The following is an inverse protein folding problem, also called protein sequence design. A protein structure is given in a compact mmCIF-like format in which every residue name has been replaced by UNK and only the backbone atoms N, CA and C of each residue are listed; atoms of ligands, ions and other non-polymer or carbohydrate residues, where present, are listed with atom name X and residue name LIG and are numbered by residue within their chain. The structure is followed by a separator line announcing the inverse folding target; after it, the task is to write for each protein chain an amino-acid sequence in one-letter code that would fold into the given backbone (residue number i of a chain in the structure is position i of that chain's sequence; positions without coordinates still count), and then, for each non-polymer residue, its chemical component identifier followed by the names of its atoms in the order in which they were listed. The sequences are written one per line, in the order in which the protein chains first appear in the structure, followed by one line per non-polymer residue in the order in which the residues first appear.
data_IF_404116552622
#
_entry.id   IF_404116552622
#
_cell.length_a   1.000
_cell.length_b   1.000
_cell.length_c   1.000
_cell.angle_alpha   90.00
_cell.angle_beta   90.00
_cell.angle_gamma   90.00
#
_symmetry.space_group_name_H-M   'P 1'
#
loop_
_entity.id
_entity.type
_entity.pdbx_description
1 polymer ?
#
# COMPACT_ATOMS: atom_id res chain seq x y z
N UNK A 1 10.70 62.73 58.18
CA UNK A 1 12.07 61.88 57.87
C UNK A 1 12.71 62.06 55.80
N UNK A 2 13.36 63.72 55.34
CA UNK A 2 13.23 63.66 54.15
C UNK A 2 14.39 62.67 53.38
N UNK A 3 14.27 61.76 52.78
CA UNK A 3 15.04 60.64 52.34
C UNK A 3 15.70 61.70 51.01
N UNK A 4 17.50 62.04 51.73
CA UNK A 4 18.14 62.57 50.55
C UNK A 4 18.40 61.73 48.71
N UNK A 5 17.76 62.19 48.19
CA UNK A 5 18.00 61.92 47.05
C UNK A 5 19.61 61.98 46.35
N UNK A 6 20.04 61.75 46.66
CA UNK A 6 21.58 61.68 45.98
C UNK A 6 21.89 61.94 44.60
N UNK A 7 21.95 63.38 44.06
CA UNK A 7 22.60 63.40 42.63
C UNK A 7 23.49 62.53 42.42
N UNK A 8 23.21 61.46 41.84
CA UNK A 8 24.72 60.83 40.85
C UNK A 8 25.35 61.65 40.46
N UNK A 9 26.54 61.69 40.61
CA UNK A 9 27.39 62.27 39.81
C UNK A 9 27.68 62.13 38.12
N UNK A 10 28.10 63.01 37.89
CA UNK A 10 27.95 62.64 36.05
C UNK A 10 29.14 61.68 35.68
N UNK A 11 30.15 61.54 36.22
CA UNK A 11 31.13 60.04 36.53
C UNK A 11 30.48 58.92 37.20
N UNK A 12 29.36 58.47 37.83
CA UNK A 12 28.72 57.71 38.23
C UNK A 12 27.55 57.34 37.28
N UNK A 13 26.89 58.40 36.63
CA UNK A 13 25.89 57.87 35.84
C UNK A 13 26.46 57.44 34.35
N UNK A 14 27.46 58.11 33.81
CA UNK A 14 28.54 57.82 32.57
C UNK A 14 28.81 56.27 33.00
N UNK A 15 29.58 55.70 34.37
CA UNK A 15 30.06 54.58 34.54
C UNK A 15 28.32 53.31 34.90
N UNK A 16 27.31 54.02 35.01
CA UNK A 16 26.03 53.12 35.27
C UNK A 16 25.76 53.24 33.75
N UNK A 17 25.89 53.97 32.95
CA UNK A 17 25.32 54.02 31.49
C UNK A 17 25.88 53.05 30.87
N UNK A 18 27.61 52.91 30.87
CA UNK A 18 28.55 52.10 30.92
C UNK A 18 28.22 50.53 31.04
N UNK A 19 27.70 50.36 32.00
CA UNK A 19 27.44 48.63 32.99
C UNK A 19 25.87 48.23 31.83
N UNK A 20 25.25 49.33 32.18
CA UNK A 20 23.80 49.10 31.67
C UNK A 20 23.69 48.67 30.20
N UNK A 21 25.09 49.36 29.20
CA UNK A 21 24.98 48.94 28.25
C UNK A 21 25.74 47.77 27.78
N UNK A 22 26.97 47.64 28.91
CA UNK A 22 27.11 45.94 28.49
C UNK A 22 26.39 45.23 28.69
N UNK A 23 25.71 45.42 29.82
CA UNK A 23 25.01 43.98 30.32
C UNK A 23 23.71 43.82 29.36
N UNK A 24 23.02 45.01 28.42
CA UNK A 24 21.94 44.43 27.21
C UNK A 24 22.59 44.23 26.36
N UNK A 25 24.07 44.48 25.90
CA UNK A 25 24.66 43.41 24.83
C UNK A 25 25.40 42.02 24.94
N UNK A 26 25.26 41.73 26.40
CA UNK A 26 25.71 40.33 27.15
C UNK A 26 24.62 39.99 26.97
N UNK A 27 23.17 40.28 27.32
CA UNK A 27 21.52 39.53 27.61
C UNK A 27 21.58 39.26 26.09
N UNK A 28 21.71 40.81 25.07
CA UNK A 28 21.51 40.39 23.68
C UNK A 28 22.98 39.16 23.02
N UNK A 29 23.87 38.69 23.31
CA UNK A 29 24.20 37.94 23.17
C UNK A 29 23.59 36.39 23.34
N UNK A 30 23.69 36.19 24.77
CA UNK A 30 22.43 35.01 24.91
C UNK A 30 21.86 35.02 24.38
N UNK A 31 20.61 36.06 24.17
CA UNK A 31 19.56 36.04 23.54
C UNK A 31 19.41 35.40 22.00
N UNK A 32 20.76 35.76 21.58
CA UNK A 32 21.18 35.23 20.13
C UNK A 32 21.62 33.97 20.11
N UNK A 33 22.40 33.58 20.90
CA UNK A 33 22.79 31.76 21.27
C UNK A 33 21.64 30.90 20.93
N UNK A 34 21.57 30.49 19.82
CA UNK A 34 20.99 28.97 19.89
C UNK A 34 21.22 28.07 20.73
N UNK A 35 20.38 27.91 21.80
CA UNK A 35 20.74 26.37 22.72
C UNK A 35 21.48 25.37 21.91
N UNK A 36 22.40 24.47 22.60
CA UNK A 36 23.29 23.71 21.90
C UNK A 36 22.58 22.33 22.27
N UNK A 37 21.47 22.39 23.08
CA UNK A 37 20.21 21.24 23.12
C UNK A 37 19.75 20.99 21.85
N UNK A 38 19.47 22.57 21.22
CA UNK A 38 18.85 22.70 20.18
C UNK A 38 19.08 21.78 19.26
N UNK A 39 20.98 22.16 18.83
CA UNK A 39 21.34 22.05 17.68
C UNK A 39 21.56 20.57 18.20
N UNK A 40 21.55 20.11 19.26
CA UNK A 40 22.57 18.01 19.18
C UNK A 40 20.38 17.56 19.20
N UNK A 41 19.48 18.10 19.23
CA UNK A 41 18.18 17.68 18.55
C UNK A 41 17.89 17.49 17.59
N UNK A 42 18.61 18.58 16.87
CA UNK A 42 18.44 18.78 14.85
C UNK A 42 19.26 17.69 14.96
N UNK A 43 20.50 17.84 15.54
CA UNK A 43 21.38 16.34 15.09
C UNK A 43 20.91 14.93 15.28
N UNK A 44 20.57 14.97 16.15
CA UNK A 44 20.20 13.46 16.19
C UNK A 44 18.89 12.99 15.54
N UNK A 45 17.47 14.09 15.16
CA UNK A 45 17.10 13.96 14.20
C UNK A 45 17.21 13.28 12.94
N UNK A 46 18.41 14.10 12.82
CA UNK A 46 19.10 13.97 11.48
C UNK A 46 19.19 12.66 10.98
N UNK A 47 20.22 12.06 12.52
CA UNK A 47 20.62 10.57 12.04
C UNK A 47 19.72 9.41 12.33
N UNK A 48 18.67 9.77 12.85
CA UNK A 48 17.45 8.92 13.02
C UNK A 48 16.76 8.83 11.69
N UNK A 49 16.51 10.16 10.64
CA UNK A 49 16.14 10.61 9.11
C UNK A 49 17.36 9.46 8.39
N UNK A 50 18.62 9.54 8.79
CA UNK A 50 19.63 8.66 7.75
C UNK A 50 19.49 7.08 8.12
N UNK A 51 19.48 6.94 9.72
CA UNK A 51 19.09 5.53 9.55
C UNK A 51 17.59 5.04 8.29
N UNK A 52 16.22 5.42 8.82
CA UNK A 52 15.65 5.08 8.35
C UNK A 52 15.24 5.10 6.60
N UNK A 53 16.42 6.19 6.39
CA UNK A 53 16.66 6.42 5.14
C UNK A 53 17.30 5.01 4.27
N UNK A 54 18.44 4.69 5.12
CA UNK A 54 19.22 3.38 5.13
C UNK A 54 18.06 2.17 5.21
N UNK A 55 17.36 1.91 5.93
CA UNK A 55 16.08 0.69 5.97
C UNK A 55 15.42 0.62 4.90
N UNK A 56 15.23 1.78 4.57
CA UNK A 56 14.06 2.01 2.83
C UNK A 56 14.91 1.69 1.98
N UNK A 57 16.38 1.97 2.14
CA UNK A 57 17.00 1.63 0.82
C UNK A 57 17.19 0.33 0.76
N UNK A 58 17.00 -0.61 1.61
CA UNK A 58 16.54 -2.23 1.91
C UNK A 58 15.32 -2.68 1.23
N UNK A 59 14.76 -1.91 1.75
CA UNK A 59 13.32 -2.16 0.78
C UNK A 59 13.05 -2.00 -0.67
N UNK A 60 13.74 -0.82 -0.71
CA UNK A 60 14.00 -0.33 -2.52
C UNK A 60 14.58 -1.47 -3.33
N UNK A 61 15.84 -1.92 -2.97
CA UNK A 61 16.89 -3.02 -3.59
C UNK A 61 16.08 -4.34 -3.73
N UNK A 62 15.08 -4.58 -2.31
CA UNK A 62 14.14 -5.26 -2.90
C UNK A 62 12.92 -5.51 -3.59
N UNK A 63 12.50 -4.32 -3.91
CA UNK A 63 11.30 -4.27 -5.26
C UNK A 63 11.70 -4.26 -6.26
N UNK A 64 13.26 -3.48 -6.35
CA UNK A 64 14.22 -3.62 -7.81
C UNK A 64 13.76 -5.29 -8.20
N UNK A 65 14.30 -6.10 -7.13
CA UNK A 65 14.73 -7.87 -7.55
C UNK A 65 13.62 -8.21 -7.83
N UNK A 66 12.55 -7.65 -6.80
CA UNK A 66 11.25 -8.46 -7.47
C UNK A 66 10.91 -8.17 -8.91
N UNK A 67 10.90 -6.66 -9.19
CA UNK A 67 10.65 -6.47 -10.82
C UNK A 67 11.53 -7.21 -11.61
N UNK A 68 12.63 -7.11 -11.38
CA UNK A 68 13.44 -7.65 -12.27
C UNK A 68 13.88 -9.39 -12.71
N UNK A 69 13.45 -10.00 -11.53
CA UNK A 69 12.90 -11.24 -11.50
C UNK A 69 11.94 -12.06 -11.79
N UNK A 70 10.68 -10.50 -12.06
CA UNK A 70 9.41 -11.08 -12.84
C UNK A 70 9.23 -10.63 -14.46
N UNK A 71 10.19 -9.96 -14.83
CA UNK A 71 10.56 -9.32 -16.17
C UNK A 71 10.25 -9.86 -16.99
N UNK A 72 9.88 -11.39 -17.32
CA UNK A 72 9.62 -12.31 -17.91
C UNK A 72 7.30 -11.75 -18.12
N UNK A 73 6.75 -11.51 -17.33
CA UNK A 73 5.37 -11.48 -16.88
C UNK A 73 5.35 -9.84 -17.73
N UNK A 74 4.25 -9.62 -18.72
CA UNK A 74 4.12 -8.61 -19.41
C UNK A 74 4.01 -7.49 -18.74
N UNK A 75 3.46 -7.53 -17.01
CA UNK A 75 3.29 -6.54 -16.05
C UNK A 75 4.43 -5.92 -16.19
N UNK A 76 5.73 -6.64 -15.66
CA UNK A 76 7.19 -6.01 -15.19
C UNK A 76 7.58 -5.66 -16.56
N UNK A 77 7.06 -6.07 -17.65
CA UNK A 77 8.47 -6.32 -18.86
C UNK A 77 8.72 -4.40 -19.17
N UNK A 78 7.90 -3.86 -19.30
CA UNK A 78 8.18 -2.21 -19.62
C UNK A 78 8.66 -1.71 -18.40
N UNK A 79 8.38 -1.90 -17.05
CA UNK A 79 8.62 -1.22 -16.18
C UNK A 79 10.63 -1.77 -16.05
N UNK A 80 10.51 -2.89 -15.82
CA UNK A 80 12.22 -4.02 -15.54
C UNK A 80 12.81 -2.86 -17.04
N UNK A 81 12.76 -2.36 -17.86
CA UNK A 81 13.65 -1.74 -18.88
C UNK A 81 13.49 0.03 -18.70
N UNK A 82 12.64 0.47 -18.11
CA UNK A 82 12.30 1.72 -17.66
C UNK A 82 13.02 2.37 -16.24
N UNK A 83 12.78 1.34 -15.14
CA UNK A 83 12.91 1.93 -13.61
C UNK A 83 14.46 2.05 -14.11
N UNK A 84 15.20 1.35 -14.19
CA UNK A 84 16.94 1.73 -14.51
C UNK A 84 17.29 2.95 -14.45
N UNK A 85 16.46 3.73 -15.16
CA UNK A 85 16.77 5.25 -15.26
C UNK A 85 16.31 6.46 -14.18
N UNK A 86 15.15 5.47 -13.30
CA UNK A 86 14.32 6.10 -12.20
C UNK A 86 15.75 6.50 -11.14
N UNK A 87 16.37 4.92 -11.05
CA UNK A 87 17.28 4.71 -10.11
C UNK A 87 18.25 5.55 -10.43
N UNK A 88 18.77 5.91 -11.49
CA UNK A 88 20.21 6.25 -11.87
C UNK A 88 19.89 7.85 -11.89
N UNK A 89 18.24 8.53 -11.61
CA UNK A 89 18.53 9.91 -11.13
C UNK A 89 17.97 10.24 -9.73
N UNK A 90 17.62 8.59 -9.21
CA UNK A 90 17.57 9.08 -7.39
C UNK A 90 18.85 8.73 -6.99
N UNK A 91 19.88 8.19 -7.29
CA UNK A 91 21.23 7.72 -7.16
C UNK A 91 22.05 9.10 -7.56
N UNK A 92 21.54 9.39 -8.20
CA UNK A 92 22.64 11.02 -9.08
C UNK A 92 22.51 12.36 -8.22
N UNK A 93 20.70 12.39 -7.58
CA UNK A 93 20.78 13.63 -6.80
C UNK A 93 21.19 12.80 -5.42
N UNK A 94 20.76 11.94 -4.67
CA UNK A 94 21.20 11.33 -3.68
C UNK A 94 22.74 11.90 -3.18
N UNK A 95 23.54 11.02 -4.12
CA UNK A 95 24.96 11.21 -4.03
C UNK A 95 25.55 12.67 -4.48
N UNK A 96 24.90 13.68 -5.12
CA UNK A 96 25.07 14.92 -4.94
C UNK A 96 24.89 15.60 -3.47
N UNK A 97 23.53 15.23 -3.12
CA UNK A 97 23.70 16.02 -1.64
C UNK A 97 24.57 15.31 -0.50
N UNK A 98 24.59 14.44 -0.76
CA UNK A 98 26.00 13.30 -0.05
C UNK A 98 27.21 14.07 0.00
N UNK A 99 28.09 14.80 -1.53
CA UNK A 99 29.15 15.39 -1.53
C UNK A 99 29.06 16.46 -0.67
N UNK A 100 27.76 17.48 -1.31
CA UNK A 100 27.53 18.87 0.01
C UNK A 100 27.59 18.64 1.18
N UNK A 101 26.63 17.23 1.79
CA UNK A 101 27.31 17.10 3.08
C UNK A 101 28.67 16.82 4.01
N UNK A 102 28.96 16.14 2.96
CA UNK A 102 30.62 15.45 3.03
C UNK A 102 31.73 16.49 2.89
N UNK A 103 31.75 17.70 2.38
CA UNK A 103 32.26 18.94 1.72
C UNK A 103 32.03 20.01 3.11
N UNK A 104 30.83 20.04 3.62
CA UNK A 104 30.71 20.96 4.71
C UNK A 104 31.45 20.48 5.65
N UNK A 105 31.18 19.14 6.34
CA UNK A 105 31.54 18.61 7.48
C UNK A 105 33.06 18.47 7.36
N UNK A 106 33.85 18.46 6.15
CA UNK A 106 35.37 18.45 5.92
C UNK A 106 36.13 19.25 6.13
N UNK A 107 35.21 20.59 6.25
CA UNK A 107 35.74 22.62 6.20
C UNK A 107 36.71 21.68 7.86
N UNK A 108 36.18 21.38 9.22
CA UNK A 108 36.52 21.39 10.22
C UNK A 108 36.20 19.80 11.01
N UNK A 109 36.70 18.93 10.44
CA UNK A 109 36.04 17.11 10.46
C UNK A 109 36.40 17.03 11.95
N UNK A 110 37.96 17.37 12.60
CA UNK A 110 38.46 17.27 13.85
C UNK A 110 38.10 17.83 15.17
N UNK A 111 36.91 19.16 14.55
CA UNK A 111 35.86 19.65 15.41
C UNK A 111 34.85 19.37 15.78
N UNK A 112 34.20 18.53 14.29
CA UNK A 112 32.75 17.94 14.55
C UNK A 112 32.46 16.62 14.50
N UNK A 113 34.04 16.07 15.10
CA UNK A 113 33.73 14.88 15.30
C UNK A 113 34.19 14.22 16.73
N UNK A 114 33.56 13.46 17.92
CA UNK A 114 34.08 13.20 19.33
C UNK A 114 34.16 11.87 19.00
N UNK A 115 35.21 11.46 19.90
CA UNK A 115 35.16 9.67 20.69
C UNK A 115 34.12 9.86 21.84
N UNK A 116 33.27 8.54 22.03
CA UNK A 116 32.48 8.59 22.86
C UNK A 116 32.47 7.11 23.42
N UNK A 117 32.91 6.61 24.15
CA UNK A 117 33.16 5.82 24.61
C UNK A 117 31.80 4.82 25.24
N UNK A 118 31.20 3.65 24.85
CA UNK A 118 30.48 3.02 25.25
C UNK A 118 30.56 1.88 25.94
N UNK A 119 30.05 0.81 26.18
CA UNK A 119 30.00 -0.48 26.62
C UNK A 119 29.11 -1.11 25.79
N UNK A 120 29.65 -2.02 24.93
CA UNK A 120 29.00 -3.19 23.88
C UNK A 120 27.99 -3.97 24.94
N UNK A 121 26.92 -5.10 24.07
CA UNK A 121 26.12 -5.89 24.25
C UNK A 121 27.05 -7.34 25.25
N UNK A 122 28.44 -7.22 24.70
CA UNK A 122 29.18 -8.23 25.64
C UNK A 122 30.05 -7.63 27.00
N UNK A 123 29.79 -6.23 27.15
CA UNK A 123 30.09 -6.13 28.16
C UNK A 123 31.77 -5.37 27.81
N UNK A 124 31.88 -4.88 26.87
CA UNK A 124 32.95 -4.81 26.40
C UNK A 124 33.44 -2.76 26.16
N UNK A 125 34.43 -2.37 26.90
CA UNK A 125 34.33 -0.72 26.41
C UNK A 125 34.60 0.12 25.11
N UNK A 126 34.34 -0.14 24.43
CA UNK A 126 34.57 0.57 22.93
C UNK A 126 34.67 1.97 22.39
N UNK A 127 35.35 2.66 21.74
CA UNK A 127 35.20 3.72 21.26
C UNK A 127 34.63 4.08 20.14
N UNK A 128 33.62 5.03 19.97
CA UNK A 128 32.96 5.35 18.60
C UNK A 128 32.94 6.79 18.14
N UNK A 129 33.20 7.16 17.27
CA UNK A 129 33.50 8.27 16.90
C UNK A 129 32.01 8.50 16.45
N UNK A 130 31.44 10.11 17.01
CA UNK A 130 30.35 10.48 16.84
C UNK A 130 30.03 11.73 16.03
N UNK A 131 29.16 12.70 15.66
CA UNK A 131 29.25 13.88 15.06
C UNK A 131 28.87 14.59 16.59
N UNK A 132 29.72 16.01 16.86
CA UNK A 132 29.42 16.80 18.02
C UNK A 132 28.23 18.15 17.19
N UNK A 133 27.40 17.78 17.65
CA UNK A 133 26.03 18.78 17.07
C UNK A 133 26.10 20.02 17.29
N UNK A 134 26.81 20.28 18.60
CA UNK A 134 26.93 21.10 19.94
C UNK A 134 27.64 22.26 18.94
N UNK A 135 28.73 21.79 18.64
CA UNK A 135 29.84 23.03 18.02
C UNK A 135 29.67 23.56 16.64
N UNK A 136 28.36 23.18 15.74
CA UNK A 136 27.91 22.68 14.75
C UNK A 136 26.98 24.10 14.39
N UNK A 137 27.12 25.04 15.13
CA UNK A 137 26.33 26.54 15.37
C UNK A 137 26.57 27.59 14.01
N UNK A 138 27.61 27.71 13.74
CA UNK A 138 28.30 28.55 12.35
C UNK A 138 27.52 28.21 11.15
N UNK A 139 27.32 29.78 10.68
CA UNK A 139 26.30 29.89 9.38
C UNK A 139 27.40 29.83 8.13
N UNK A 140 28.17 30.26 8.38
CA UNK A 140 28.78 30.89 7.41
C UNK A 140 29.02 29.67 6.61
N UNK A 141 29.21 28.44 6.65
CA UNK A 141 30.01 27.28 5.77
C UNK A 141 29.17 27.06 4.29
N UNK A 142 27.83 27.24 4.72
CA UNK A 142 26.88 27.01 3.66
C UNK A 142 26.88 28.22 3.12
N UNK A 143 26.71 29.71 3.53
CA UNK A 143 26.81 30.50 2.93
C UNK A 143 27.90 30.67 1.65
N UNK A 144 28.69 30.47 2.08
CA UNK A 144 30.65 30.45 1.34
C UNK A 144 30.14 29.20 0.07
N UNK A 145 29.98 28.21 -0.11
CA UNK A 145 29.36 27.74 -0.85
C UNK A 145 28.46 27.71 -1.77
N UNK A 146 27.57 28.04 -1.58
CA UNK A 146 26.00 28.64 -2.10
C UNK A 146 25.88 29.71 -2.48
N UNK A 147 26.59 30.94 -2.04
CA UNK A 147 26.37 32.28 -2.43
C UNK A 147 27.93 33.15 -1.92
N UNK A 148 27.73 34.20 -2.81
CA UNK A 148 28.67 35.00 -2.98
C UNK A 148 28.92 36.19 -4.13
N UNK A 149 28.98 37.34 -2.76
CA UNK A 149 28.48 38.91 -2.61
C UNK A 149 27.32 38.82 -2.69
N UNK A 150 26.02 39.12 -3.80
CA UNK A 150 24.84 39.42 -3.88
C UNK A 150 24.28 38.48 -4.72
N UNK A 151 25.12 37.39 -5.13
CA UNK A 151 24.36 36.26 -6.16
C UNK A 151 24.63 35.06 -5.47
N UNK A 152 24.58 33.96 -6.26
CA UNK A 152 24.50 32.30 -5.87
C UNK A 152 25.85 32.37 -6.92
N UNK A 153 26.26 31.13 -5.96
CA UNK A 153 27.58 30.28 -6.73
C UNK A 153 27.35 29.80 -7.75
N UNK A 154 27.92 28.92 -8.95
CA UNK A 154 27.97 27.56 -9.67
C UNK A 154 27.56 26.51 -8.88
N UNK A 155 28.08 26.14 -7.75
CA UNK A 155 27.41 24.90 -6.84
C UNK A 155 26.05 25.09 -6.31
N UNK A 156 25.38 26.44 -5.61
CA UNK A 156 24.45 26.91 -5.53
C UNK A 156 23.36 26.74 -6.45
N UNK A 157 23.84 27.35 -7.70
CA UNK A 157 22.39 27.29 -8.68
C UNK A 157 23.01 25.86 -9.70
N UNK A 158 23.68 25.01 -9.34
CA UNK A 158 23.71 23.14 -9.47
C UNK A 158 22.49 22.50 -8.49
N UNK A 159 22.52 23.22 -7.41
CA UNK A 159 22.00 22.62 -6.31
C UNK A 159 20.18 23.35 -6.78
N UNK A 160 20.22 23.92 -7.05
CA UNK A 160 18.89 24.69 -7.60
C UNK A 160 18.28 24.13 -8.68
N UNK A 161 19.23 23.65 -9.90
CA UNK A 161 18.99 22.83 -10.59
C UNK A 161 18.55 21.20 -10.66
N UNK A 162 19.08 20.85 -9.83
CA UNK A 162 18.47 19.75 -9.18
C UNK A 162 17.40 19.05 -8.77
N UNK A 163 17.38 20.29 -8.01
CA UNK A 163 15.78 20.62 -7.21
C UNK A 163 15.11 20.48 -8.06
N UNK A 164 14.98 21.54 -9.14
CA UNK A 164 13.58 21.85 -10.15
C UNK A 164 13.35 20.69 -10.91
N UNK A 165 14.86 19.99 -11.75
CA UNK A 165 14.49 19.46 -12.74
C UNK A 165 14.26 17.94 -11.87
N UNK A 166 14.24 17.33 -10.81
CA UNK A 166 13.87 16.32 -10.25
C UNK A 166 12.48 15.98 -10.72
N UNK A 167 11.45 16.48 -10.09
CA UNK A 167 10.23 16.33 -10.44
C UNK A 167 9.85 16.05 -11.92
N UNK A 168 10.73 16.82 -12.47
CA UNK A 168 10.25 16.71 -14.02
C UNK A 168 11.02 15.31 -14.53
N UNK A 169 12.01 14.59 -14.30
CA UNK A 169 13.08 13.85 -14.71
C UNK A 169 12.29 11.94 -14.30
N UNK A 170 11.89 12.80 -12.94
CA UNK A 170 11.22 11.47 -12.67
C UNK A 170 9.90 11.10 -13.24
N UNK A 171 8.62 12.42 -13.35
CA UNK A 171 7.70 12.04 -14.32
C UNK A 171 8.12 11.67 -15.59
N UNK A 172 9.11 12.13 -16.43
CA UNK A 172 9.61 11.47 -17.68
C UNK A 172 9.46 10.19 -17.99
N UNK A 173 9.77 9.45 -16.82
CA UNK A 173 10.61 7.89 -16.76
C UNK A 173 8.71 7.47 -16.39
N UNK A 174 8.37 7.69 -15.78
CA UNK A 174 6.73 7.55 -15.24
C UNK A 174 6.03 7.47 -16.52
N UNK A 175 5.96 8.66 -17.19
CA UNK A 175 5.23 9.07 -18.40
C UNK A 175 5.60 7.82 -19.84
N UNK A 176 7.13 7.46 -19.67
CA UNK A 176 7.29 6.55 -20.84
C UNK A 176 7.21 5.15 -20.24
N UNK A 177 6.78 4.83 -19.11
CA UNK A 177 6.39 3.75 -18.96
C UNK A 177 4.79 3.30 -19.25
N UNK A 178 3.70 4.16 -19.20
CA UNK A 178 2.57 4.78 -19.52
C UNK A 178 2.43 4.67 -21.06
N UNK A 179 3.26 5.22 -21.92
CA UNK A 179 3.14 5.23 -23.08
C UNK A 179 3.30 4.31 -23.43
N UNK A 180 4.47 3.36 -23.55
CA UNK A 180 5.08 1.92 -24.12
C UNK A 180 4.05 0.83 -23.51
N UNK A 181 2.98 1.44 -22.40
CA UNK A 181 1.80 0.48 -22.14
C UNK A 181 1.15 0.31 -23.33
N UNK A 182 0.66 -0.34 -24.51
CA UNK A 182 -0.16 -0.51 -24.73
C UNK A 182 -1.64 -0.86 -24.25
N UNK A 183 -1.81 -1.41 -23.53
CA UNK A 183 -2.75 -2.03 -22.93
C UNK A 183 -3.44 -1.17 -21.53
N UNK A 184 -4.14 0.09 -22.28
CA UNK A 184 -4.20 1.53 -22.17
C UNK A 184 -5.65 1.39 -20.38
N UNK A 185 -6.53 0.14 -20.75
CA UNK A 185 -7.53 -0.02 -19.71
C UNK A 185 -7.05 -0.91 -18.79
N UNK A 186 -5.97 -1.57 -18.28
CA UNK A 186 -5.70 -2.63 -17.19
C UNK A 186 -4.27 -2.49 -16.81
N UNK A 187 -3.62 -1.47 -17.21
CA UNK A 187 -2.24 -1.24 -16.78
C UNK A 187 -2.14 0.09 -15.88
N UNK A 188 -3.67 0.49 -14.97
CA UNK A 188 -3.21 1.79 -13.70
C UNK A 188 -2.14 0.81 -12.95
N UNK A 189 -0.71 1.47 -12.88
CA UNK A 189 0.28 1.32 -12.43
C UNK A 189 0.40 1.75 -10.84
N UNK A 190 -0.67 2.70 -10.72
CA UNK A 190 -1.30 3.47 -9.60
C UNK A 190 -0.30 4.63 -9.04
N UNK A 191 0.69 4.95 -10.13
CA UNK A 191 1.41 6.24 -9.42
C UNK A 191 0.95 7.48 -9.26
N UNK A 192 -0.19 8.02 -9.38
CA UNK A 192 -1.05 9.17 -8.73
C UNK A 192 -0.64 9.51 -7.61
N UNK A 193 -0.35 8.88 -6.03
CA UNK A 193 -0.47 9.02 -5.27
C UNK A 193 0.83 9.60 -4.91
N UNK A 194 2.13 8.53 -5.56
CA UNK A 194 3.49 8.71 -5.79
C UNK A 194 3.91 9.96 -6.45
N UNK A 195 3.14 10.56 -7.84
CA UNK A 195 3.08 11.90 -8.33
C UNK A 195 3.12 13.27 -7.46
N UNK A 196 1.84 12.71 -6.95
CA UNK A 196 0.90 14.19 -5.98
C UNK A 196 2.37 14.06 -4.41
N UNK A 197 2.65 13.25 -4.12
CA UNK A 197 3.59 13.23 -3.18
C UNK A 197 5.42 13.67 -3.42
N UNK A 198 5.79 13.30 -4.43
CA UNK A 198 7.09 13.91 -5.46
C UNK A 198 6.37 15.44 -5.76
N UNK A 199 5.60 15.85 -6.23
CA UNK A 199 4.97 17.45 -6.49
C UNK A 199 5.08 18.28 -5.50
N UNK A 200 4.80 17.81 -4.25
CA UNK A 200 4.48 18.18 -2.58
C UNK A 200 5.63 18.38 -2.39
N UNK A 201 6.63 17.31 -2.52
CA UNK A 201 8.25 17.20 -1.67
C UNK A 201 9.04 18.33 -2.07
N UNK A 202 9.00 18.40 -3.56
CA UNK A 202 9.80 18.83 -4.75
C UNK A 202 9.22 20.17 -5.20
N UNK A 203 8.41 21.03 -4.40
CA UNK A 203 7.65 21.71 -4.69
C UNK A 203 8.57 23.33 -5.30
N UNK A 204 8.93 24.24 -6.14
CA UNK A 204 9.73 24.94 -6.39
C UNK A 204 8.62 25.69 -6.65
N UNK A 205 8.84 27.20 -6.39
CA UNK A 205 8.17 28.32 -7.00
C UNK A 205 8.55 28.63 -8.55
N UNK A 206 7.26 28.80 -9.39
CA UNK A 206 8.06 29.03 -10.74
C UNK A 206 8.34 30.59 -10.94
N UNK A 207 8.46 31.49 -9.82
CA UNK A 207 8.81 32.90 -10.05
C UNK A 207 10.31 32.57 -9.49
N UNK A 208 10.93 31.86 -8.97
CA UNK A 208 12.21 31.53 -7.93
C UNK A 208 12.04 31.94 -6.74
N UNK A 209 10.99 32.55 -6.15
CA UNK A 209 10.69 33.93 -5.21
C UNK A 209 8.71 32.75 -4.15
N UNK A 210 9.75 32.81 -2.60
CA UNK A 210 8.49 33.03 -1.87
C UNK A 210 8.07 34.29 -1.19
N UNK A 211 7.04 33.95 -0.13
CA UNK A 211 6.64 35.15 0.62
C UNK A 211 6.81 34.74 1.56
N UNK A 212 7.91 34.82 2.60
CA UNK A 212 8.72 35.18 3.95
C UNK A 212 7.37 35.38 5.08
N UNK A 213 7.65 34.68 6.17
CA UNK A 213 6.50 35.42 7.57
C UNK A 213 6.12 36.80 7.52
N UNK A 214 6.63 37.40 6.94
CA UNK A 214 6.74 39.05 7.06
C UNK A 214 5.81 39.54 5.68
N UNK A 215 5.73 38.68 4.95
CA UNK A 215 4.96 39.01 3.45
C UNK A 215 5.92 39.69 2.31
N UNK A 216 7.32 39.37 2.68
CA UNK A 216 8.00 40.21 2.25
C UNK A 216 8.54 38.68 0.85
N UNK A 217 8.63 39.53 -0.44
CA UNK A 217 9.03 38.11 -1.44
C UNK A 217 10.90 38.34 -0.88
N UNK A 218 11.10 36.87 -1.05
CA UNK A 218 12.58 36.49 -1.57
C UNK A 218 13.23 35.20 -2.17
N UNK A 219 13.97 35.28 -3.03
CA UNK A 219 14.67 33.91 -3.51
C UNK A 219 14.15 33.02 -2.57
N UNK A 220 13.72 31.75 -3.38
CA UNK A 220 13.92 30.45 -2.90
C UNK A 220 14.82 30.37 -1.76
N UNK A 221 16.01 30.38 -2.67
CA UNK A 221 17.46 30.06 -2.45
C UNK A 221 18.12 30.18 -0.67
N UNK A 222 17.34 31.62 -0.82
CA UNK A 222 18.12 32.54 0.05
C UNK A 222 16.79 32.29 1.61
N UNK A 223 15.77 32.40 1.60
CA UNK A 223 15.17 31.55 2.09
C UNK A 223 15.16 30.94 3.34
N UNK A 224 15.38 29.29 2.35
CA UNK A 224 15.45 28.21 2.73
C UNK A 224 17.15 28.03 3.10
N UNK A 225 17.85 28.50 2.64
CA UNK A 225 19.36 28.30 3.27
C UNK A 225 20.70 29.40 3.68
N UNK A 226 20.08 30.80 3.68
CA UNK A 226 21.24 31.39 3.66
C UNK A 226 20.93 31.85 5.51
N UNK A 227 21.97 31.78 5.94
CA UNK A 227 22.23 32.10 7.48
C UNK A 227 21.69 31.15 8.68
N UNK A 228 21.40 30.15 7.91
CA UNK A 228 21.34 28.62 8.59
C UNK A 228 22.38 28.13 9.42
N UNK A 229 22.56 27.62 10.56
CA UNK A 229 23.44 26.60 11.19
C UNK A 229 24.02 26.01 10.64
N UNK A 230 24.93 25.11 10.39
CA UNK A 230 25.45 23.93 9.96
C UNK A 230 25.03 22.93 10.17
N UNK A 231 24.06 22.59 11.58
CA UNK A 231 23.74 21.49 11.77
C UNK A 231 21.96 21.15 10.86
N UNK A 232 21.53 22.49 11.05
CA UNK A 232 19.91 22.63 10.11
C UNK A 232 20.13 22.63 8.69
N UNK A 233 21.31 23.38 8.33
CA UNK A 233 21.72 22.63 7.12
C UNK A 233 21.80 21.21 6.28
N UNK A 234 22.45 20.36 6.99
CA UNK A 234 23.01 19.21 7.29
C UNK A 234 21.54 18.32 7.59
N UNK A 235 20.64 18.72 8.60
CA UNK A 235 19.58 17.85 8.45
C UNK A 235 18.68 18.53 7.51
N UNK A 236 18.63 19.58 6.26
CA UNK A 236 17.84 19.99 5.40
C UNK A 236 17.99 18.79 4.24
N UNK A 237 19.36 19.04 4.21
CA UNK A 237 19.73 18.16 3.18
C UNK A 237 19.55 16.42 3.24
N UNK A 238 19.71 16.05 4.96
CA UNK A 238 19.49 14.75 5.29
C UNK A 238 17.67 14.61 4.72
N UNK A 239 16.72 15.77 4.78
CA UNK A 239 15.00 15.80 4.60
C UNK A 239 15.48 15.21 2.94
N UNK A 240 16.18 16.26 2.56
CA UNK A 240 16.21 16.09 0.82
C UNK A 240 16.20 14.47 0.26
N UNK A 241 17.56 13.89 0.69
CA UNK A 241 18.03 12.64 0.46
C UNK A 241 16.80 11.47 1.11
N UNK A 242 16.02 11.51 2.22
CA UNK A 242 14.77 10.49 2.61
C UNK A 242 13.77 10.82 1.47
N UNK A 243 13.50 12.15 1.48
CA UNK A 243 12.46 12.33 0.19
C UNK A 243 12.62 11.91 -1.13
N UNK A 244 13.62 12.35 -1.67
CA UNK A 244 14.18 11.28 -3.36
C UNK A 244 14.17 9.62 -2.55
N UNK A 245 14.53 9.18 -2.00
CA UNK A 245 14.32 7.47 -1.78
C UNK A 245 12.65 7.31 -1.30
N UNK A 246 12.11 7.81 -0.72
CA UNK A 246 10.51 7.60 -0.38
C UNK A 246 9.94 7.76 -1.53
N UNK A 247 10.05 8.56 -2.13
CA UNK A 247 9.55 8.92 -4.22
C UNK A 247 9.85 7.59 -4.40
N UNK A 248 10.67 7.46 -4.75
CA UNK A 248 11.65 6.37 -5.26
C UNK A 248 10.96 5.09 -4.82
N UNK A 249 10.87 4.42 -3.39
CA UNK A 249 10.28 3.56 -3.08
C UNK A 249 8.70 3.80 -3.26
N UNK A 250 8.16 4.79 -3.29
CA UNK A 250 6.48 4.65 -3.44
C UNK A 250 6.03 4.44 -4.96
N UNK A 251 6.96 4.83 -5.84
CA UNK A 251 6.95 4.19 -6.97
C UNK A 251 7.14 2.86 -7.20
N UNK A 252 8.00 2.32 -6.82
CA UNK A 252 8.23 0.89 -6.77
C UNK A 252 7.25 0.10 -5.93
N UNK A 253 6.64 0.66 -4.75
CA UNK A 253 5.95 -0.16 -3.92
C UNK A 253 4.71 0.02 -4.49
N UNK A 254 3.69 0.83 -5.22
CA UNK A 254 2.88 0.70 -6.43
C UNK A 254 2.84 -0.06 -7.72
N UNK A 255 4.09 -0.59 -7.60
CA UNK A 255 4.15 -1.88 -9.00
C UNK A 255 3.98 -2.94 -8.03
N UNK A 256 4.95 -3.36 -7.20
CA UNK A 256 5.09 -4.36 -6.58
C UNK A 256 3.50 -4.84 -5.78
N UNK A 257 2.77 -3.90 -5.32
CA UNK A 257 1.82 -3.99 -4.03
C UNK A 257 0.80 -4.40 -4.90
N UNK A 258 0.23 -3.77 -6.34
CA UNK A 258 -0.70 -4.49 -7.02
C UNK A 258 -0.28 -6.32 -7.62
N UNK A 259 0.75 -6.48 -7.65
CA UNK A 259 1.06 -7.88 -8.05
C UNK A 259 0.59 -9.14 -6.80
N UNK A 260 1.20 -8.26 -5.27
CA UNK A 260 0.67 -9.14 -3.95
C UNK A 260 -0.51 -9.02 -4.01
N UNK A 261 -1.33 -7.89 -4.05
CA UNK A 261 -3.04 -7.78 -4.39
C UNK A 261 -3.84 -8.90 -5.09
N UNK A 262 -3.16 -9.25 -6.29
CA UNK A 262 -3.42 -10.36 -7.34
C UNK A 262 -2.96 -11.70 -7.08
N UNK A 263 -2.08 -11.57 -6.31
CA UNK A 263 -1.13 -13.11 -5.68
C UNK A 263 -2.11 -13.43 -4.35
N UNK A 264 -2.64 -12.67 -3.53
CA UNK A 264 -3.16 -12.83 -2.44
C UNK A 264 -4.65 -13.18 -2.73
N UNK A 265 -5.01 -12.66 -3.99
CA UNK A 265 -6.39 -12.50 -4.30
C UNK A 265 -6.69 -14.25 -4.99
N UNK A 266 -5.46 -14.84 -5.18
CA UNK A 266 -5.65 -16.50 -5.50
C UNK A 266 -5.13 -17.18 -4.46
N UNK A 267 -4.64 -16.85 -3.55
CA UNK A 267 -3.97 -18.00 -2.65
C UNK A 267 -4.74 -17.99 -1.55
N UNK A 268 -5.87 -16.82 -1.31
CA UNK A 268 -6.95 -17.00 -0.39
C UNK A 268 -8.66 -17.39 -0.69
N UNK A 269 -8.87 -17.84 -2.16
CA UNK A 269 -9.75 -18.44 -2.91
C UNK A 269 -10.10 -19.55 -2.76
N UNK A 270 -10.90 -20.12 -1.74
CA UNK A 270 -12.35 -21.18 -2.02
C UNK A 270 -13.01 -21.19 -2.68
N UNK A 271 -13.65 -22.18 -3.08
CA UNK A 271 -14.56 -22.66 -4.30
C UNK A 271 -15.66 -22.93 -2.93
N UNK A 272 -16.99 -22.01 -3.31
CA UNK A 272 -18.06 -22.31 -2.63
C UNK A 272 -19.07 -22.51 -3.34
N UNK A 273 -19.78 -24.01 -3.00
CA UNK A 273 -21.29 -24.31 -3.97
C UNK A 273 -22.41 -23.76 -3.40
N UNK A 274 -23.00 -22.84 -4.11
CA UNK A 274 -23.92 -22.22 -3.65
C UNK A 274 -26.09 -22.70 -4.83
N UNK A 275 -25.94 -23.24 -3.94
CA UNK A 275 -27.70 -24.41 -4.07
C UNK A 275 -28.45 -23.87 -3.49
N UNK A 276 -29.96 -23.43 -4.35
CA UNK A 276 -30.88 -23.00 -4.02
C UNK A 276 -31.77 -24.38 -2.63
N UNK A 277 -31.19 -25.25 -3.40
CA UNK A 277 -31.33 -27.07 -2.28
C UNK A 277 -30.43 -27.64 -2.21
N UNK A 278 -30.67 -28.22 -1.16
CA UNK A 278 -29.48 -29.31 -0.58
C UNK A 278 -29.62 -30.68 -1.09
N UNK A 279 -30.68 -30.87 -2.02
CA UNK A 279 -30.78 -31.70 -2.73
C UNK A 279 -31.95 -31.81 -3.71
N UNK A 280 -31.74 -32.95 -4.71
CA UNK A 280 -31.91 -32.41 -5.98
C UNK A 280 -32.31 -33.61 -6.75
N UNK A 281 -33.45 -33.59 -6.99
CA UNK A 281 -33.96 -35.12 -7.55
C UNK A 281 -33.55 -35.85 -9.07
N UNK A 282 -33.95 -36.87 -9.43
CA UNK A 282 -33.18 -37.62 -10.53
C UNK A 282 -34.10 -37.03 -11.61
N UNK A 283 -33.52 -36.63 -12.33
CA UNK A 283 -33.92 -36.46 -14.03
C UNK A 283 -34.22 -34.52 -13.67
N UNK A 284 -34.25 -33.81 -12.65
CA UNK A 284 -34.27 -32.41 -12.19
C UNK A 284 -33.18 -31.72 -12.85
N UNK A 285 -33.08 -30.25 -13.43
CA UNK A 285 -32.09 -29.75 -13.62
C UNK A 285 -31.66 -29.13 -12.32
N UNK A 286 -30.16 -29.20 -11.85
CA UNK A 286 -29.46 -28.68 -10.97
C UNK A 286 -29.53 -27.46 -11.07
N UNK A 287 -30.09 -26.21 -10.35
CA UNK A 287 -29.57 -25.04 -9.91
C UNK A 287 -28.78 -25.11 -9.07
N UNK A 288 -27.43 -24.77 -9.12
CA UNK A 288 -26.17 -24.57 -8.69
C UNK A 288 -25.14 -23.76 -9.46
N UNK A 289 -24.35 -23.12 -8.32
CA UNK A 289 -23.37 -22.02 -8.68
C UNK A 289 -22.07 -22.15 -8.49
N UNK A 290 -20.97 -22.73 -8.36
CA UNK A 290 -19.52 -22.84 -8.27
C UNK A 290 -19.24 -20.83 -7.68
N UNK A 291 -19.18 -20.75 -6.49
CA UNK A 291 -18.75 -19.41 -6.23
C UNK A 291 -17.52 -19.03 -6.18
N UNK A 292 -16.33 -18.25 -6.32
CA UNK A 292 -14.88 -18.04 -5.83
C UNK A 292 -15.16 -17.30 -4.76
N UNK A 293 -14.68 -17.78 -3.30
CA UNK A 293 -14.77 -16.68 -2.35
C UNK A 293 -14.29 -15.76 -2.35
N UNK A 294 -14.24 -14.77 -3.09
CA UNK A 294 -14.42 -12.97 -3.52
C UNK A 294 -15.40 -12.73 -4.24
N UNK A 295 -16.46 -12.23 -3.55
CA UNK A 295 -17.75 -11.69 -4.84
C UNK A 295 -17.24 -10.30 -5.86
N UNK A 296 -15.87 -10.64 -6.56
CA UNK A 296 -15.90 -9.28 -7.46
C UNK A 296 -16.66 -10.01 -8.70
N UNK A 297 -17.48 -9.55 -9.03
CA UNK A 297 -18.30 -9.38 -10.51
C UNK A 297 -17.25 -9.48 -11.72
N UNK A 298 -16.05 -9.04 -11.77
CA UNK A 298 -15.17 -8.68 -12.80
C UNK A 298 -14.48 -9.80 -12.95
N UNK A 299 -14.30 -10.69 -11.74
CA UNK A 299 -13.65 -12.25 -12.07
C UNK A 299 -14.29 -13.24 -12.87
N UNK A 300 -14.01 -13.27 -14.17
CA UNK A 300 -14.72 -13.92 -14.77
C UNK A 300 -13.05 -15.58 -15.57
N UNK A 301 -13.27 -16.29 -14.93
CA UNK A 301 -12.53 -17.62 -14.99
C UNK A 301 -12.51 -17.33 -17.22
N UNK A 302 -11.27 -17.51 -17.99
CA UNK A 302 -11.26 -17.66 -19.34
C UNK A 302 -11.58 -18.73 -19.85
N UNK A 303 -11.02 -19.99 -19.17
CA UNK A 303 -11.53 -21.27 -19.49
C UNK A 303 -11.61 -22.06 -18.07
N UNK A 304 -12.63 -23.65 -18.66
CA UNK A 304 -13.43 -24.05 -17.41
C UNK A 304 -13.08 -25.27 -17.48
N UNK A 305 -12.35 -26.34 -16.91
CA UNK A 305 -11.82 -27.63 -16.80
C UNK A 305 -12.94 -28.34 -15.65
N UNK A 306 -14.01 -28.57 -15.64
CA UNK A 306 -14.79 -29.29 -14.33
C UNK A 306 -15.10 -30.93 -14.84
N UNK A 307 -15.40 -31.49 -13.94
CA UNK A 307 -15.51 -32.48 -13.92
C UNK A 307 -16.37 -32.91 -13.14
N UNK A 308 -17.53 -34.19 -13.51
CA UNK A 308 -18.62 -34.66 -12.20
C UNK A 308 -18.48 -35.70 -12.56
N UNK A 309 -18.32 -36.85 -11.07
CA UNK A 309 -18.11 -38.53 -11.29
C UNK A 309 -17.33 -38.15 -12.24
N UNK A 310 -15.89 -38.00 -12.97
CA UNK A 310 -14.88 -37.95 -13.67
C UNK A 310 -15.24 -37.84 -15.20
N UNK A 311 -16.16 -37.39 -15.43
CA UNK A 311 -16.88 -36.68 -16.77
C UNK A 311 -16.80 -35.31 -16.82
N UNK A 312 -16.02 -35.24 -18.41
CA UNK A 312 -16.15 -34.16 -18.33
C UNK A 312 -17.24 -32.77 -18.66
N UNK A 313 -17.66 -31.70 -17.78
CA UNK A 313 -19.08 -31.20 -18.20
C UNK A 313 -18.74 -30.51 -19.67
N UNK A 314 -19.48 -30.24 -20.84
CA UNK A 314 -19.61 -29.52 -22.10
C UNK A 314 -20.21 -28.21 -21.81
N UNK A 315 -19.64 -27.38 -22.56
CA UNK A 315 -19.52 -25.91 -22.68
C UNK A 315 -21.26 -25.73 -22.40
N UNK A 316 -22.63 -26.77 -23.02
CA UNK A 316 -23.80 -26.39 -22.63
C UNK A 316 -24.19 -26.75 -21.58
N UNK A 317 -23.76 -27.56 -20.81
CA UNK A 317 -23.55 -27.77 -19.48
C UNK A 317 -23.70 -26.73 -18.34
N UNK A 318 -22.46 -25.80 -19.05
CA UNK A 318 -22.74 -24.31 -17.59
C UNK A 318 -22.73 -22.94 -18.03
N UNK A 319 -22.76 -22.26 -17.28
CA UNK A 319 -22.85 -20.92 -18.05
C UNK A 319 -21.57 -19.99 -16.78
N UNK A 320 -21.36 -19.07 -17.24
CA UNK A 320 -20.31 -18.12 -16.50
C UNK A 320 -21.50 -16.72 -16.27
N UNK A 321 -21.78 -16.74 -15.04
CA UNK A 321 -22.23 -15.13 -15.13
C UNK A 321 -21.98 -15.00 -14.01
N UNK A 322 -21.75 -13.09 -13.99
CA UNK A 322 -21.50 -12.45 -12.83
C UNK A 322 -20.37 -13.08 -11.76
N UNK A 323 -19.11 -13.69 -12.25
CA UNK A 323 -18.27 -14.35 -12.25
C UNK A 323 -18.15 -16.03 -10.94
N UNK A 324 -19.75 -16.05 -11.28
CA UNK A 324 -20.41 -17.44 -10.93
C UNK A 324 -20.34 -18.70 -12.34
N UNK A 325 -19.76 -19.91 -11.51
CA UNK A 325 -20.48 -20.82 -12.67
C UNK A 325 -21.96 -21.48 -12.45
N UNK A 326 -22.72 -21.78 -13.35
CA UNK A 326 -24.15 -22.08 -13.11
C UNK A 326 -24.13 -23.08 -13.75
N UNK A 327 -24.38 -24.31 -13.47
CA UNK A 327 -24.52 -25.26 -13.65
C UNK A 327 -25.77 -25.89 -14.31
N UNK A 328 -26.17 -26.53 -15.44
CA UNK A 328 -27.00 -26.62 -16.65
C UNK A 328 -27.29 -27.55 -16.50
N UNK A 329 -26.91 -29.01 -16.05
CA UNK A 329 -26.98 -30.04 -15.98
C UNK A 329 -28.11 -31.41 -15.37
N UNK A 330 -28.26 -32.14 -15.89
CA UNK A 330 -29.21 -33.16 -15.78
C UNK A 330 -28.36 -34.78 -15.25
N UNK A 331 -29.32 -35.45 -14.20
CA UNK A 331 -28.56 -36.50 -13.38
C UNK A 331 -29.59 -37.67 -13.20
N UNK A 332 -29.15 -38.19 -14.05
CA UNK A 332 -30.62 -39.86 -13.81
C UNK A 332 -29.96 -40.69 -12.66
N UNK A 333 -29.21 -40.74 -12.13
CA UNK A 333 -29.02 -41.40 -11.64
C UNK A 333 -28.75 -40.90 -9.91
N UNK A 334 -29.16 -41.63 -8.60
CA UNK A 334 -29.73 -40.69 -7.32
C UNK A 334 -28.04 -41.11 -6.53
N UNK A 335 -27.28 -40.45 -5.72
CA UNK A 335 -26.54 -40.66 -5.03
C UNK A 335 -25.32 -39.46 -5.05
N UNK A 336 -24.38 -38.95 -3.84
CA UNK A 336 -23.34 -38.37 -4.04
C UNK A 336 -22.62 -37.57 -5.66
N UNK A 337 -22.65 -36.35 -6.07
CA UNK A 337 -22.17 -36.41 -7.30
C UNK A 337 -21.05 -35.46 -6.88
N UNK A 338 -19.71 -35.42 -7.17
CA UNK A 338 -18.61 -34.98 -6.65
C UNK A 338 -17.95 -34.37 -8.02
N UNK A 339 -18.02 -32.49 -8.12
CA UNK A 339 -17.56 -31.72 -9.05
C UNK A 339 -16.26 -31.25 -8.68
N UNK A 340 -15.54 -31.49 -9.61
CA UNK A 340 -13.62 -31.70 -9.57
C UNK A 340 -13.30 -31.32 -10.98
N UNK A 341 -12.41 -30.15 -10.67
CA UNK A 341 -11.41 -29.66 -11.24
C UNK A 341 -11.14 -28.39 -10.89
N UNK A 342 -10.34 -27.74 -12.57
CA UNK A 342 -9.76 -26.43 -12.64
C UNK A 342 -10.41 -24.76 -13.30
N UNK A 343 -10.22 -23.80 -12.96
CA UNK A 343 -10.56 -22.85 -13.31
C UNK A 343 -9.10 -21.86 -13.85
N UNK A 344 -9.31 -21.64 -14.74
CA UNK A 344 -8.09 -21.00 -15.35
C UNK A 344 -8.26 -19.31 -15.55
N UNK A 345 -7.01 -18.94 -15.14
CA UNK A 345 -7.52 -16.90 -15.32
C UNK A 345 -6.26 -16.81 -15.99
N UNK A 346 -5.82 -16.09 -17.35
CA UNK A 346 -5.34 -15.62 -17.59
C UNK A 346 -4.80 -14.40 -17.21
N UNK A 347 -3.40 -14.11 -16.49
CA UNK A 347 -3.02 -13.08 -15.94
C UNK A 347 -2.12 -12.60 -16.28
N UNK A 348 -2.10 -12.17 -17.84
CA UNK A 348 -0.83 -11.71 -18.63
C UNK A 348 -0.13 -12.22 -18.68
N UNK A 349 -0.42 -13.36 -19.36
CA UNK A 349 0.08 -14.23 -20.23
C UNK A 349 0.85 -15.80 -19.12
N UNK A 350 0.35 -15.46 -18.03
CA UNK A 350 0.27 -16.36 -17.36
C UNK A 350 -0.62 -16.94 -16.37
N UNK A 351 -0.98 -18.32 -16.69
CA UNK A 351 -2.15 -19.02 -16.49
C UNK A 351 -2.37 -19.76 -15.22
N UNK A 352 -2.70 -19.05 -14.21
CA UNK A 352 -3.47 -19.17 -12.80
C UNK A 352 -4.48 -20.62 -12.64
N UNK A 353 -4.62 -21.07 -11.94
CA UNK A 353 -5.04 -22.35 -11.59
C UNK A 353 -6.07 -22.37 -10.49
N UNK A 354 -7.74 -22.50 -10.31
CA UNK A 354 -8.15 -22.62 -9.05
C UNK A 354 -8.95 -23.88 -8.95
N UNK A 355 -8.83 -24.51 -7.68
CA UNK A 355 -9.27 -26.18 -7.92
C UNK A 355 -10.42 -25.76 -7.47
N UNK A 356 -11.76 -26.47 -7.71
CA UNK A 356 -12.83 -26.82 -7.49
C UNK A 356 -12.64 -28.19 -6.60
N UNK A 357 -13.09 -28.68 -5.83
CA UNK A 357 -13.48 -29.72 -5.24
C UNK A 357 -14.70 -29.60 -4.28
N UNK A 358 -16.19 -30.05 -5.02
CA UNK A 358 -17.41 -30.02 -4.14
C UNK A 358 -17.87 -31.02 -4.73
N UNK A 359 -19.21 -30.91 -3.82
CA UNK A 359 -20.59 -32.30 -3.83
C UNK A 359 -21.39 -31.77 -3.29
N UNK A 360 -22.89 -32.27 -3.92
CA UNK A 360 -24.28 -32.13 -3.85
C UNK A 360 -25.15 -33.55 -4.03
N UNK A 361 -25.79 -33.66 -3.38
CA UNK A 361 -26.74 -34.59 -3.65
C UNK A 361 -27.70 -34.98 -4.62
N UNK A 362 -28.49 -36.09 -5.09
CA UNK A 362 -29.16 -35.88 -5.85
C UNK A 362 -30.29 -37.61 -5.29
N UNK A 363 -31.27 -36.86 -5.28
CA UNK A 363 -31.94 -37.83 -4.72
C UNK A 363 -32.90 -38.57 -5.77
N UNK A 364 -34.07 -39.55 -5.49
CA UNK A 364 -34.68 -40.23 -6.53
C UNK A 364 -36.05 -39.40 -6.40
N UNK A 365 -36.97 -38.95 -7.23
CA UNK A 365 -37.97 -38.85 -7.32
C UNK A 365 -39.09 -39.42 -6.38
N UNK A 366 -39.64 -38.82 -5.31
CA UNK A 366 -40.49 -39.96 -5.15
C UNK A 366 -41.61 -40.55 -6.10
N UNK A 367 -41.91 -41.65 -5.94
CA UNK A 367 -43.05 -42.40 -6.88
C UNK A 367 -44.50 -43.41 -6.21
N UNK A 368 -44.41 -42.88 -5.53
CA UNK A 368 -45.57 -43.19 -4.97
C UNK A 368 -45.85 -42.38 -3.67
N UNK A 369 -47.09 -42.12 -3.59
CA UNK A 369 -47.38 -41.53 -2.39
C UNK A 369 -47.97 -42.48 -1.20
N UNK A 370 -47.74 -42.22 0.42
CA UNK A 370 -47.97 -42.84 1.70
C UNK A 370 -49.20 -42.58 2.03
N UNK A 371 -50.05 -43.41 1.85
CA UNK A 371 -51.55 -43.39 2.38
C UNK A 371 -51.72 -43.68 3.40
N UNK A 372 -52.31 -43.14 4.81
CA UNK A 372 -51.93 -44.11 6.28
C UNK A 372 -53.86 -43.33 6.64
N UNK A 373 -54.42 -44.10 7.48
CA UNK A 373 -54.72 -43.74 8.33
C UNK A 373 -54.91 -43.57 9.60
N UNK A 374 -55.24 -41.78 9.61
CA UNK A 374 -55.27 -40.74 11.01
C UNK A 374 -55.09 -41.85 12.27
N UNK A 375 -56.24 -42.74 12.13
CA UNK A 375 -56.43 -43.36 13.69
C UNK A 375 -55.95 -44.59 13.41
N UNK A 376 -55.72 -45.28 14.59
CA UNK A 376 -55.68 -46.74 14.43
C UNK A 376 -54.69 -47.60 13.22
N UNK A 377 -54.61 -47.22 12.26
CA UNK A 377 -53.55 -47.74 11.31
C UNK A 377 -54.70 -48.82 10.24
N UNK A 378 -56.00 -48.74 10.98
CA UNK A 378 -56.80 -49.40 10.09
C UNK A 378 -58.07 -48.60 9.19
N UNK A 379 -58.51 -49.41 7.94
CA UNK A 379 -59.50 -48.27 7.19
C UNK A 379 -60.76 -49.22 7.84
N UNK A 380 -62.06 -48.37 8.13
CA UNK A 380 -63.28 -49.52 8.27
C UNK A 380 -64.31 -49.55 7.39
N UNK A 381 -64.63 -50.30 7.23
CA UNK A 381 -65.64 -50.33 5.95
C UNK A 381 -67.01 -49.75 6.40
N UNK A 382 -67.69 -48.59 5.82
CA UNK A 382 -68.93 -48.06 5.93
C UNK A 382 -68.88 -47.12 6.83
N UNK A 383 -67.58 -46.53 7.28
CA UNK A 383 -67.67 -45.29 7.81
C UNK A 383 -66.28 -44.07 7.50
N UNK A 384 -66.04 -43.14 7.43
CA UNK A 384 -65.53 -42.05 7.41
C UNK A 384 -64.33 -41.86 8.12
N UNK A 385 -62.91 -42.77 6.84
CA UNK A 385 -61.99 -42.47 7.27
C UNK A 385 -61.31 -41.30 7.30
N UNK A 386 -60.78 -40.71 8.20
CA UNK A 386 -59.13 -39.69 8.11
C UNK A 386 -57.92 -40.46 7.50
N UNK A 387 -57.63 -39.64 6.33
CA UNK A 387 -56.58 -40.44 5.65
C UNK A 387 -55.34 -38.96 5.50
N UNK A 388 -53.99 -39.28 6.25
CA UNK A 388 -52.54 -38.74 6.04
C UNK A 388 -51.72 -39.07 4.89
N UNK A 389 -52.02 -38.06 3.88
CA UNK A 389 -51.14 -38.62 2.49
C UNK A 389 -50.11 -37.58 3.33
N UNK A 390 -48.52 -38.50 2.79
CA UNK A 390 -47.24 -38.30 2.33
C UNK A 390 -46.79 -38.71 1.14
N UNK A 391 -45.71 -37.50 0.86
CA UNK A 391 -45.25 -37.38 -0.20
C UNK A 391 -43.53 -37.15 0.31
N UNK A 392 -42.88 -38.61 0.23
CA UNK A 392 -41.33 -38.18 1.08
C UNK A 392 -40.95 -37.53 -0.14
N UNK A 393 -40.26 -35.91 0.50
CA UNK A 393 -39.24 -35.61 -0.59
C UNK A 393 -39.56 -34.30 -1.09
N UNK A 394 -41.24 -34.21 -0.86
CA UNK A 394 -41.75 -33.04 -1.87
C UNK A 394 -41.77 -31.79 -0.90
N UNK A 395 -40.84 -30.79 -0.86
CA UNK A 395 -41.29 -29.42 -0.22
C UNK A 395 -42.56 -28.62 -0.19
N UNK A 396 -42.79 -28.84 -1.45
CA UNK A 396 -43.85 -27.68 -1.98
C UNK A 396 -45.06 -28.27 -1.90
N UNK A 397 -46.14 -28.78 -0.92
CA UNK A 397 -47.59 -29.29 -0.89
C UNK A 397 -48.44 -28.83 -1.70
N UNK A 398 -48.19 -27.45 -2.18
CA UNK A 398 -48.76 -27.13 -2.86
C UNK A 398 -49.24 -27.48 -4.79
N UNK A 399 -47.99 -27.71 -4.81
CA UNK A 399 -48.11 -28.65 -6.13
C UNK A 399 -48.31 -29.76 -6.30
N UNK A 400 -49.39 -30.39 -5.03
CA UNK A 400 -49.72 -31.83 -5.10
C UNK A 400 -51.49 -31.71 -5.71
N UNK A 401 -51.84 -32.41 -6.22
CA UNK A 401 -53.24 -32.24 -6.42
C UNK A 401 -53.71 -33.91 -6.39
N UNK A 402 -54.97 -34.01 -4.97
CA UNK A 402 -55.21 -35.50 -4.83
C UNK A 402 -56.78 -35.52 -5.82
N UNK A 403 -56.39 -36.93 -6.25
CA UNK A 403 -58.19 -36.97 -7.18
C UNK A 403 -58.74 -38.03 -6.72
N UNK A 404 -59.74 -38.36 -5.83
CA UNK A 404 -60.34 -39.61 -5.63
C UNK A 404 -61.49 -39.82 -6.60
N UNK A 405 -61.25 -41.65 -6.81
CA UNK A 405 -62.30 -41.84 -7.26
C UNK A 405 -63.35 -43.04 -6.78
N UNK A 406 -64.71 -42.98 -7.01
CA UNK A 406 -65.93 -43.14 -5.90
C UNK A 406 -65.57 -44.44 -6.40
N UNK A 407 -64.79 -45.34 -6.62
CA UNK A 407 -64.78 -47.05 -6.69
C UNK A 407 -63.65 -47.86 -6.06
N UNK A 408 -63.15 -48.13 -5.50
CA UNK A 408 -62.41 -48.72 -4.71
C UNK A 408 -63.16 -50.37 -4.86
N UNK A 409 -63.21 -51.35 -5.33
CA UNK A 409 -63.38 -52.90 -5.82
C UNK A 409 -62.04 -53.39 -4.99
N UNK A 410 -62.23 -53.39 -3.53
CA UNK A 410 -61.31 -54.58 -3.06
C UNK A 410 -61.45 -55.69 -3.51
N UNK A 411 -60.36 -56.58 -4.24
CA UNK A 411 -60.38 -57.68 -4.64
C UNK A 411 -61.08 -58.93 -3.07
N UNK A 412 -61.99 -59.45 -3.34
CA UNK A 412 -62.43 -60.29 -2.88
C UNK A 412 -61.68 -61.57 -2.44
N UNK A 413 -61.14 -61.82 -1.34
CA UNK A 413 -60.31 -63.18 -1.66
C UNK A 413 -61.23 -64.26 -1.05
N UNK A 414 -61.79 -65.24 -2.10
CA UNK A 414 -62.60 -66.16 -1.49
C UNK A 414 -61.73 -67.09 -1.20
#
# INVERSE_FOLDING_TARGET
MAGSSGKQTRSQKLRQNMINMMYLVFIAMLALQISKEVLATLGVLSEDMEKSTSELKTSIDSAYNIIDQNSNQDYYKIPSEELPKLKEITDEYFNFIQDLKDSLIGIDENNYMIDVEYIDENGNEKISQRRDYQVMDKSNYLDEVFFINDGVTTKGQEFIDYFKDFTGKVESVLDSIKERDSRTVQSNYGFSTALSNLSLRFNYPEDDQVVNRDGIKEDWIYYNYEKFPLVASLSKFTKIQSDIRSVEYEILNSLVSKTKDRQLSFDSKSTLLETDKQAYYTNSTVDAKVVVGNTDSSFKPDRVDLKVDNIKLKESEFEVVDGKIKLNKRFSSPGIKKIYGYLFFDNNGNTDSLLVDTQFYVIPKPNEAIVSPVNMQVFYIGLRNEIAVAFPGIADLTSIRAVSYTHLTLPTVE
#
